data_IF_185606123714
#
_entry.id   IF_185606123714
#
_cell.length_a   1.000
_cell.length_b   1.000
_cell.length_c   1.000
_cell.angle_alpha   90.00
_cell.angle_beta   90.00
_cell.angle_gamma   90.00
#
_symmetry.space_group_name_H-M   'P 1'
#
loop_
_entity.id
_entity.type
_entity.pdbx_description
1 polymer ?
#
# COMPACT_ATOMS: atom_id res chain seq x y z
N UNK A 1 -2.61 30.68 3.15
CA UNK A 1 -3.51 29.40 3.15
C UNK A 1 -4.22 29.82 1.72
N UNK A 2 -3.86 28.99 1.00
CA UNK A 2 -4.90 28.93 -0.53
C UNK A 2 -6.53 28.89 0.00
N UNK A 3 -7.14 29.74 -0.57
CA UNK A 3 -8.22 29.64 -0.06
C UNK A 3 -9.09 28.26 -0.84
N UNK A 4 -8.65 27.45 -1.84
CA UNK A 4 -8.78 26.95 -3.10
C UNK A 4 -8.45 25.73 -2.47
N UNK A 5 -7.68 25.31 -1.72
CA UNK A 5 -6.92 24.26 -0.64
C UNK A 5 -7.68 23.93 0.48
N UNK A 6 -8.20 24.95 1.24
CA UNK A 6 -8.69 24.76 2.11
C UNK A 6 -10.25 24.44 2.11
N UNK A 7 -10.88 24.33 0.88
CA UNK A 7 -12.33 23.99 0.02
C UNK A 7 -12.15 22.62 0.01
N UNK A 8 -11.14 22.26 -0.52
CA UNK A 8 -11.18 20.83 -0.94
C UNK A 8 -11.31 19.83 0.05
N UNK A 9 -10.17 20.39 1.42
CA UNK A 9 -9.89 19.57 2.78
C UNK A 9 -11.27 19.56 3.13
N UNK A 10 -11.99 20.78 3.33
CA UNK A 10 -13.48 20.51 4.29
C UNK A 10 -14.68 19.66 3.37
N UNK A 11 -14.69 19.46 2.13
CA UNK A 11 -14.72 18.65 1.01
C UNK A 11 -14.74 17.15 1.73
N UNK A 12 -13.39 16.47 1.45
CA UNK A 12 -12.97 15.34 1.74
C UNK A 12 -13.16 15.07 2.99
N UNK A 13 -13.17 16.21 4.11
CA UNK A 13 -13.69 16.24 5.74
C UNK A 13 -14.79 15.44 5.68
N UNK A 14 -15.98 16.05 5.21
CA UNK A 14 -17.30 16.18 5.02
C UNK A 14 -17.94 14.51 4.65
N UNK A 15 -16.89 13.99 3.27
CA UNK A 15 -17.07 12.80 2.89
C UNK A 15 -16.46 12.00 3.99
N UNK A 16 -15.49 12.06 4.91
CA UNK A 16 -15.12 11.01 5.88
C UNK A 16 -16.45 10.78 6.80
N UNK A 17 -16.70 11.72 7.38
CA UNK A 17 -17.68 12.01 8.43
C UNK A 17 -19.19 11.79 7.91
N UNK A 18 -19.48 11.23 6.84
CA UNK A 18 -20.32 10.94 6.47
C UNK A 18 -20.45 9.38 5.99
N UNK A 19 -18.90 8.76 5.77
CA UNK A 19 -18.77 7.57 5.62
C UNK A 19 -19.07 7.35 4.03
N UNK A 20 -19.39 8.22 3.43
CA UNK A 20 -19.52 8.48 1.11
C UNK A 20 -18.91 9.32 1.01
N UNK A 21 -18.81 9.18 -0.15
CA UNK A 21 -18.89 10.48 -1.24
C UNK A 21 -19.26 10.42 -2.22
N UNK A 22 -20.03 11.32 -2.18
CA UNK A 22 -21.45 11.89 -3.37
C UNK A 22 -20.54 11.96 -4.95
N UNK A 23 -21.28 11.50 -5.94
CA UNK A 23 -20.79 11.79 -7.52
C UNK A 23 -22.06 12.15 -7.70
N UNK A 24 -22.51 13.49 -8.46
CA UNK A 24 -23.55 13.69 -8.57
C UNK A 24 -23.39 13.96 -10.32
N UNK A 25 -24.25 13.58 -11.25
CA UNK A 25 -24.20 13.53 -12.47
C UNK A 25 -24.94 13.94 -12.93
N UNK A 26 -25.93 14.48 -14.18
CA UNK A 26 -26.57 15.24 -14.84
C UNK A 26 -27.96 14.67 -15.10
N UNK A 27 -27.77 13.27 -14.48
CA UNK A 27 -28.80 11.87 -14.44
C UNK A 27 -29.29 11.52 -13.14
N UNK A 28 -28.06 11.33 -12.63
CA UNK A 28 -28.22 10.11 -11.16
C UNK A 28 -27.56 11.19 -9.84
N UNK A 29 -27.60 11.11 -8.99
CA UNK A 29 -26.43 10.88 -7.71
C UNK A 29 -26.11 9.78 -7.59
N UNK A 30 -24.47 9.04 -7.70
CA UNK A 30 -24.46 8.02 -6.99
C UNK A 30 -23.70 8.53 -5.70
N UNK A 31 -24.09 7.32 -4.53
CA UNK A 31 -23.41 7.44 -3.01
C UNK A 31 -21.87 6.32 -3.18
N UNK A 32 -20.60 6.76 -3.54
CA UNK A 32 -20.00 5.47 -2.93
C UNK A 32 -19.77 5.58 -1.67
N UNK A 33 -19.78 4.72 -0.50
CA UNK A 33 -19.42 4.24 0.27
C UNK A 33 -18.38 3.71 0.56
N UNK A 34 -17.90 4.23 1.61
CA UNK A 34 -16.45 4.41 2.32
C UNK A 34 -16.72 3.00 3.36
N UNK A 35 -15.56 2.16 3.19
CA UNK A 35 -15.36 1.21 4.66
C UNK A 35 -15.29 1.31 5.96
N UNK A 36 -16.12 1.53 7.02
CA UNK A 36 -15.99 1.71 8.27
C UNK A 36 -15.57 0.72 8.80
N UNK A 37 -15.41 0.70 10.38
CA UNK A 37 -14.42 0.09 10.92
C UNK A 37 -15.00 -1.44 11.09
N UNK A 38 -16.15 -1.83 10.86
CA UNK A 38 -16.99 -2.97 11.08
C UNK A 38 -16.81 -3.61 9.65
N UNK A 39 -16.76 -2.90 8.51
CA UNK A 39 -16.39 -3.40 7.42
C UNK A 39 -15.01 -4.00 7.35
N UNK A 40 -13.94 -3.29 7.83
CA UNK A 40 -12.72 -3.68 7.85
C UNK A 40 -12.24 -5.22 9.12
N UNK A 41 -13.63 -5.47 10.11
CA UNK A 41 -13.12 -6.08 10.63
C UNK A 41 -13.65 -7.50 10.29
N UNK A 42 -14.56 -7.34 9.83
CA UNK A 42 -15.19 -8.27 8.70
C UNK A 42 -14.49 -8.80 7.70
N UNK A 43 -13.88 -7.97 7.04
CA UNK A 43 -13.39 -8.44 6.16
C UNK A 43 -11.63 -9.11 6.50
N UNK A 44 -11.28 -8.81 7.19
CA UNK A 44 -9.88 -9.01 8.27
C UNK A 44 -10.09 -10.59 9.17
N UNK A 45 -11.31 -10.03 9.47
CA UNK A 45 -11.83 -11.88 10.04
C UNK A 45 -11.92 -12.90 8.74
N UNK A 46 -12.31 -12.67 7.70
CA UNK A 46 -12.33 -13.62 6.63
C UNK A 46 -11.22 -14.08 5.99
N UNK A 47 -10.27 -13.10 5.87
CA UNK A 47 -8.83 -13.03 5.61
C UNK A 47 -8.21 -13.99 6.64
N UNK A 48 -8.10 -14.05 7.75
CA UNK A 48 -8.00 -15.24 8.46
C UNK A 48 -8.74 -16.61 8.59
N UNK A 49 -9.14 -16.43 8.56
CA UNK A 49 -10.59 -17.84 8.29
C UNK A 49 -10.00 -18.68 6.96
N UNK A 50 -9.89 -17.79 5.70
CA UNK A 50 -9.18 -18.13 4.14
C UNK A 50 -7.49 -18.73 4.22
N UNK A 51 -6.99 -17.59 5.00
CA UNK A 51 -5.69 -17.83 5.41
C UNK A 51 -5.38 -18.93 6.02
N UNK A 52 -5.89 -19.70 7.27
CA UNK A 52 -5.81 -20.39 7.98
C UNK A 52 -6.27 -22.13 6.90
N UNK A 53 -7.51 -21.64 6.03
CA UNK A 53 -8.07 -23.05 5.71
C UNK A 53 -6.75 -22.90 4.00
N UNK A 54 -6.55 -22.50 3.52
CA UNK A 54 -5.17 -22.14 2.91
C UNK A 54 -4.21 -23.28 3.07
N UNK A 55 -3.38 -22.76 4.07
CA UNK A 55 -2.63 -23.47 5.12
C UNK A 55 -2.35 -25.66 5.41
N UNK A 56 -4.16 -25.26 6.22
CA UNK A 56 -4.27 -26.37 6.50
C UNK A 56 -4.65 -27.27 4.95
N UNK A 57 -5.26 -26.88 3.90
CA UNK A 57 -4.75 -27.44 2.38
C UNK A 57 -3.95 -27.62 2.13
N UNK A 58 -2.42 -27.41 2.51
CA UNK A 58 -1.05 -27.52 1.92
C UNK A 58 -0.36 -26.33 1.21
N UNK A 59 -1.03 -24.98 1.35
CA UNK A 59 -0.86 -24.08 0.43
C UNK A 59 0.52 -23.31 1.30
N UNK A 60 1.41 -23.42 0.63
CA UNK A 60 2.68 -22.65 1.52
C UNK A 60 2.21 -21.36 1.80
N UNK A 61 3.07 -20.63 3.12
CA UNK A 61 3.19 -19.54 3.62
C UNK A 61 3.46 -18.66 2.38
N UNK A 62 3.91 -17.48 2.27
CA UNK A 62 4.87 -16.81 1.26
C UNK A 62 7.03 -17.15 1.80
N UNK A 63 6.58 -17.36 3.23
CA UNK A 63 8.06 -17.18 4.19
C UNK A 63 8.05 -19.01 4.13
N UNK A 64 7.45 -19.59 4.25
CA UNK A 64 7.85 -21.53 3.43
C UNK A 64 8.23 -21.88 2.36
N UNK A 65 7.62 -21.16 1.24
CA UNK A 65 7.66 -21.19 0.43
C UNK A 65 8.66 -21.03 -0.31
N UNK A 66 9.15 -19.45 0.29
CA UNK A 66 10.84 -19.15 0.01
C UNK A 66 11.92 -19.71 0.47
N UNK A 67 11.79 -20.55 1.96
CA UNK A 67 12.57 -21.23 2.61
C UNK A 67 12.52 -22.46 1.34
N UNK A 68 11.39 -23.15 1.18
CA UNK A 68 11.91 -24.00 -0.18
C UNK A 68 12.62 -23.84 -1.12
N UNK A 69 12.36 -22.59 -1.72
CA UNK A 69 13.21 -22.25 -3.13
C UNK A 69 14.89 -22.19 -2.94
N UNK A 70 15.25 -21.58 -1.44
CA UNK A 70 16.29 -21.49 -1.13
C UNK A 70 17.34 -22.52 -1.16
N UNK A 71 16.20 -24.17 -0.30
CA UNK A 71 16.44 -25.32 0.13
C UNK A 71 16.79 -25.82 -1.69
N UNK A 72 16.10 -25.93 -2.44
CA UNK A 72 16.39 -26.24 -4.02
C UNK A 72 17.08 -25.85 -4.74
N UNK A 73 17.96 -24.38 -4.11
CA UNK A 73 19.36 -23.68 -4.95
C UNK A 73 18.54 -23.31 -6.05
N UNK A 74 16.54 -22.77 -6.54
CA UNK A 74 16.14 -21.86 -7.23
C UNK A 74 16.41 -20.52 -6.84
N UNK A 75 16.84 -19.84 -5.61
CA UNK A 75 16.58 -18.81 -4.78
C UNK A 75 18.17 -18.33 -4.26
N UNK A 76 18.79 -17.66 -4.41
CA UNK A 76 19.85 -17.31 -3.38
C UNK A 76 19.53 -15.99 -2.70
N UNK A 77 20.06 -16.10 -1.87
CA UNK A 77 19.88 -14.86 -0.80
C UNK A 77 20.19 -13.40 -1.73
N UNK A 78 21.58 -13.62 -2.20
CA UNK A 78 21.48 -12.00 -3.69
C UNK A 78 20.78 -12.09 -4.38
N UNK A 79 20.10 -12.77 -4.96
CA UNK A 79 18.61 -12.65 -5.33
C UNK A 79 17.54 -12.04 -5.19
N UNK A 80 17.64 -12.88 -3.18
CA UNK A 80 16.67 -12.13 -2.53
C UNK A 80 16.78 -10.89 -1.64
N UNK A 81 18.59 -10.15 -2.05
CA UNK A 81 18.47 -8.98 -1.54
C UNK A 81 18.54 -8.10 -2.61
N UNK A 82 18.75 -8.08 -3.95
CA UNK A 82 18.44 -7.67 -4.82
C UNK A 82 16.97 -6.97 -4.84
N UNK A 83 15.86 -8.10 -5.57
CA UNK A 83 15.23 -8.09 -5.76
C UNK A 83 13.94 -7.14 -4.89
N UNK A 84 14.56 -7.25 -3.67
CA UNK A 84 14.00 -6.28 -2.05
C UNK A 84 14.50 -5.11 -2.60
N UNK A 85 16.04 -4.38 -2.30
CA UNK A 85 16.56 -3.67 -2.92
C UNK A 85 15.60 -2.67 -4.25
N UNK A 86 15.56 -3.46 -4.87
CA UNK A 86 14.84 -2.99 -6.67
C UNK A 86 13.04 -2.79 -6.02
N UNK A 87 12.27 -3.32 -5.47
CA UNK A 87 10.82 -3.51 -4.82
C UNK A 87 11.04 -1.84 -3.85
N UNK A 88 12.37 -2.05 -3.18
CA UNK A 88 12.49 -1.00 -1.62
C UNK A 88 12.43 0.73 -2.60
N UNK A 89 13.38 0.76 -3.69
CA UNK A 89 13.65 1.66 -3.92
C UNK A 89 12.22 2.14 -5.56
N UNK A 90 11.70 1.53 -5.60
CA UNK A 90 10.23 1.46 -6.81
C UNK A 90 9.65 2.30 -5.80
N UNK A 91 8.95 1.98 -4.49
CA UNK A 91 8.06 2.33 -3.28
C UNK A 91 8.55 4.01 -3.15
N UNK A 92 10.04 3.74 -3.09
CA UNK A 92 10.60 5.34 -2.38
C UNK A 92 10.42 5.90 -4.01
N UNK A 93 10.48 5.94 -4.58
CA UNK A 93 10.35 6.56 -5.73
C UNK A 93 9.02 7.10 -6.07
N UNK A 94 7.69 6.08 -5.80
CA UNK A 94 6.95 6.21 -5.55
C UNK A 94 6.30 7.24 -4.95
N UNK A 95 6.66 7.36 -3.19
CA UNK A 95 6.59 7.85 -2.12
C UNK A 95 6.65 9.51 -2.37
N UNK A 96 8.00 9.41 -2.83
CA UNK A 96 8.50 10.59 -3.11
C UNK A 96 8.02 11.77 -4.53
N UNK A 97 6.91 10.94 -5.07
CA UNK A 97 6.17 11.95 -5.98
C UNK A 97 5.18 12.23 -5.71
N UNK A 98 4.65 11.54 -4.67
CA UNK A 98 3.63 12.24 -3.33
C UNK A 98 3.93 12.85 -2.43
N UNK A 99 5.02 13.63 -2.31
CA UNK A 99 5.25 14.47 -1.03
C UNK A 99 5.68 15.44 -1.96
N UNK A 100 5.07 16.53 -0.55
CA UNK A 100 4.46 18.18 -0.72
C UNK A 100 6.14 19.12 -0.30
N UNK A 101 6.74 18.36 0.88
CA UNK A 101 7.19 19.15 1.54
C UNK A 101 8.97 19.06 1.07
N UNK A 102 9.76 19.51 1.10
CA UNK A 102 10.88 20.00 0.28
C UNK A 102 12.03 18.97 1.56
N UNK A 103 11.92 19.20 2.52
CA UNK A 103 12.80 18.52 3.84
C UNK A 103 12.23 16.57 3.28
N UNK A 104 11.60 16.59 3.22
CA UNK A 104 11.24 15.17 3.03
C UNK A 104 11.30 15.04 1.63
N UNK A 105 11.14 15.53 0.74
CA UNK A 105 11.64 14.84 -0.76
C UNK A 105 13.44 14.84 -0.55
N UNK A 106 13.72 16.03 0.17
CA UNK A 106 15.53 15.75 -0.22
C UNK A 106 15.84 14.33 0.95
N UNK A 107 15.50 13.90 2.35
CA UNK A 107 15.43 12.75 3.04
C UNK A 107 15.21 11.62 2.40
N UNK A 108 14.10 11.45 1.30
CA UNK A 108 13.82 10.25 0.48
C UNK A 108 14.69 10.53 -0.68
N UNK A 109 15.14 11.41 -0.93
CA UNK A 109 16.34 11.62 -2.32
C UNK A 109 17.45 10.93 -1.80
N UNK A 110 17.99 11.32 -1.05
CA UNK A 110 19.15 10.51 -0.20
C UNK A 110 18.99 9.18 0.34
N UNK A 111 17.83 8.50 0.52
CA UNK A 111 17.61 7.11 0.69
C UNK A 111 17.72 6.62 -0.59
N UNK A 112 17.17 7.35 -1.29
CA UNK A 112 17.15 6.32 -3.14
C UNK A 112 18.76 6.31 -3.66
N UNK A 113 19.50 7.41 -3.36
CA UNK A 113 21.06 7.47 -3.82
C UNK A 113 21.77 6.36 -3.56
N UNK A 114 21.41 6.49 -2.12
CA UNK A 114 22.37 5.43 -1.19
C UNK A 114 21.87 4.04 -1.81
N UNK A 115 20.39 3.77 -1.58
CA UNK A 115 19.83 2.18 -2.23
C UNK A 115 20.28 2.50 -4.03
N UNK A 116 20.17 3.40 -4.67
CA UNK A 116 21.04 3.08 -5.97
C UNK A 116 22.44 2.82 -5.89
N UNK A 117 23.08 3.15 -5.05
CA UNK A 117 24.75 2.91 -5.14
C UNK A 117 25.39 1.68 -4.59
N UNK A 118 24.64 0.84 -3.89
CA UNK A 118 24.31 -0.64 -3.15
C UNK A 118 23.38 -1.50 -4.45
N UNK A 119 23.45 -1.48 -5.48
CA UNK A 119 22.50 -2.27 -6.56
C UNK A 119 23.70 -2.60 -7.31
#
# INVERSE_FOLDING_TARGET
MDAKLTHEFRKVYADIINGYTLIESEEESLYVRHLNESDIGYISSKYKLHFSEAEEKGLLTAQKKLKLLKDQGIWSEEEERYNKLKEELSRNAESKKKLLIRSQIDSISKIIEDQESEL
#
